data_IF_332453726531
#
_entry.id   IF_332453726531
#
_cell.length_a   1.000
_cell.length_b   1.000
_cell.length_c   1.000
_cell.angle_alpha   90.00
_cell.angle_beta   90.00
_cell.angle_gamma   90.00
#
_symmetry.space_group_name_H-M   'P 1'
#
loop_
_entity.id
_entity.type
_entity.pdbx_description
1 polymer ?
#
# COMPACT_ATOMS: atom_id res chain seq x y z
N UNK A 1 -21.55 -8.25 -11.54
CA UNK A 1 -19.74 -8.17 -11.38
C UNK A 1 -19.30 -7.53 -10.33
N UNK A 2 -18.58 -8.29 -9.09
CA UNK A 2 -17.71 -7.82 -8.06
C UNK A 2 -18.00 -6.84 -7.13
N UNK A 3 -18.59 -7.18 -6.14
CA UNK A 3 -18.34 -6.35 -4.60
C UNK A 3 -18.01 -7.23 -3.71
N UNK A 4 -16.74 -7.81 -4.13
CA UNK A 4 -16.19 -8.55 -3.31
C UNK A 4 -15.37 -7.41 -2.36
N UNK A 5 -15.41 -7.08 -1.22
CA UNK A 5 -14.10 -6.82 0.06
C UNK A 5 -14.98 -5.09 0.74
N UNK A 6 -16.27 -5.12 0.41
CA UNK A 6 -16.72 -3.29 1.01
C UNK A 6 -17.23 -3.58 2.49
N UNK A 7 -17.12 -5.22 2.80
CA UNK A 7 -18.23 -5.14 4.94
C UNK A 7 -17.38 -6.21 4.84
N UNK A 8 -15.19 -6.86 4.08
CA UNK A 8 -14.91 -7.25 4.99
C UNK A 8 -13.88 -6.54 5.75
N UNK A 9 -14.57 -6.72 7.04
CA UNK A 9 -13.96 -5.87 8.42
C UNK A 9 -12.59 -6.59 9.33
N UNK A 10 -13.04 -8.03 8.98
CA UNK A 10 -12.36 -9.09 9.81
C UNK A 10 -10.66 -8.66 9.32
N UNK A 11 -9.98 -8.17 8.86
CA UNK A 11 -9.09 -7.67 8.35
C UNK A 11 -8.72 -6.52 8.27
N UNK A 12 -7.29 -6.30 8.12
CA UNK A 12 -6.90 -4.65 7.85
C UNK A 12 -6.56 -4.39 6.12
N UNK A 13 -7.18 -3.44 5.92
CA UNK A 13 -7.04 -3.28 4.43
C UNK A 13 -6.32 -2.15 3.46
N UNK A 14 -4.90 -2.70 3.23
CA UNK A 14 -3.93 -1.81 2.95
C UNK A 14 -4.21 -1.28 0.72
N UNK A 15 -4.43 0.13 0.60
CA UNK A 15 -4.46 0.08 -0.86
C UNK A 15 -3.47 0.63 -1.09
N UNK A 16 -2.93 0.57 -1.96
CA UNK A 16 -1.18 1.16 -2.78
C UNK A 16 -1.77 1.72 -4.23
N UNK A 17 -1.10 3.07 -4.06
CA UNK A 17 -0.92 3.09 -5.84
C UNK A 17 0.54 2.66 -6.05
N UNK A 18 -0.24 1.48 -7.04
CA UNK A 18 0.96 0.91 -7.84
C UNK A 18 1.78 1.73 -9.31
N UNK A 19 1.17 2.76 -9.46
CA UNK A 19 1.68 3.10 -10.84
C UNK A 19 3.09 4.33 -9.92
N UNK A 20 2.68 4.34 -8.71
CA UNK A 20 3.98 5.67 -7.83
C UNK A 20 5.07 4.53 -7.75
N UNK A 21 4.80 3.17 -7.23
CA UNK A 21 5.77 2.31 -6.59
C UNK A 21 6.38 1.30 -7.75
N UNK A 22 7.67 1.02 -7.88
CA UNK A 22 8.38 0.00 -8.05
C UNK A 22 9.13 -0.96 -7.46
N UNK A 23 8.57 -2.05 -6.34
CA UNK A 23 9.22 -2.28 -5.67
C UNK A 23 10.06 -3.92 -6.33
N UNK A 24 9.80 -3.96 -7.50
CA UNK A 24 10.56 -5.15 -8.39
C UNK A 24 12.17 -4.47 -8.51
N UNK A 25 12.29 -3.47 -9.11
CA UNK A 25 13.60 -2.54 -9.50
C UNK A 25 13.85 -1.75 -8.30
N UNK A 26 12.95 -1.15 -7.78
CA UNK A 26 13.66 -0.17 -6.55
C UNK A 26 13.28 -0.69 -4.79
N UNK A 27 14.84 -1.25 -4.27
CA UNK A 27 14.61 -2.03 -2.74
C UNK A 27 13.67 -1.17 -1.87
N UNK A 28 14.02 0.58 -2.10
CA UNK A 28 13.74 1.51 -1.22
C UNK A 28 12.42 1.17 -1.16
N UNK A 29 11.61 1.13 -1.95
CA UNK A 29 9.80 1.34 -2.37
C UNK A 29 9.73 -0.39 -2.09
N UNK A 30 10.74 -1.38 -2.30
CA UNK A 30 10.03 -2.59 -1.51
C UNK A 30 9.97 -2.93 0.30
N UNK A 31 11.23 -1.94 0.85
CA UNK A 31 11.43 -1.80 2.23
C UNK A 31 10.05 -0.94 2.35
N UNK A 32 9.61 0.40 1.54
CA UNK A 32 8.48 0.71 2.56
C UNK A 32 7.19 0.39 2.44
N UNK A 33 7.05 -0.44 1.51
CA UNK A 33 6.24 -0.92 0.84
C UNK A 33 5.59 -2.54 2.25
N UNK A 34 7.08 -2.99 2.34
CA UNK A 34 7.06 -3.85 3.64
C UNK A 34 6.58 -3.40 5.48
N UNK A 35 7.10 -2.17 5.31
CA UNK A 35 6.77 -1.80 6.49
C UNK A 35 5.16 -1.23 6.55
N UNK A 36 4.67 -0.81 5.51
CA UNK A 36 3.78 -0.17 5.39
C UNK A 36 2.91 -1.29 5.82
N UNK A 37 2.71 -2.71 5.13
CA UNK A 37 1.90 -4.14 5.46
C UNK A 37 2.25 -4.18 6.79
N UNK A 38 3.70 -3.93 7.69
CA UNK A 38 3.74 -4.74 8.76
C UNK A 38 3.17 -3.97 10.00
N UNK A 39 2.89 -2.78 9.60
CA UNK A 39 2.77 -1.12 10.32
C UNK A 39 0.86 -1.38 11.03
N UNK A 40 0.23 -1.88 9.89
CA UNK A 40 -1.43 -1.98 9.42
C UNK A 40 -2.26 -2.84 10.84
N UNK A 41 -2.70 -2.62 11.58
CA UNK A 41 -3.47 -3.37 12.31
C UNK A 41 -4.99 -3.59 12.12
N UNK A 42 -5.45 -2.36 11.40
CA UNK A 42 -7.30 -2.43 11.77
C UNK A 42 -7.71 -1.14 10.64
N UNK A 43 -8.49 -1.46 9.93
CA UNK A 43 -9.13 -0.20 8.81
C UNK A 43 -9.00 -0.65 8.06
N UNK A 44 -8.93 0.71 7.05
CA UNK A 44 -8.38 0.65 5.62
C UNK A 44 -7.60 2.20 5.62
N UNK A 45 -6.35 1.57 4.97
CA UNK A 45 -4.97 2.29 4.86
C UNK A 45 -4.90 2.58 3.25
N UNK A 46 -4.40 3.77 2.84
CA UNK A 46 -4.22 4.36 1.47
C UNK A 46 -2.13 4.65 1.80
N UNK A 47 -1.58 3.47 0.67
CA UNK A 47 -0.37 3.82 0.79
C UNK A 47 0.33 4.73 -0.44
N UNK A 48 0.42 6.03 -0.08
CA UNK A 48 1.01 6.63 -1.25
C UNK A 48 2.57 7.05 -1.28
N UNK A 49 2.98 6.21 -1.75
CA UNK A 49 4.73 6.64 -1.81
C UNK A 49 5.12 8.14 -2.69
N UNK A 50 5.64 8.69 -1.43
CA UNK A 50 6.27 9.68 -2.33
C UNK A 50 7.04 9.63 -3.25
N UNK A 51 6.59 10.01 -4.13
CA UNK A 51 7.80 10.36 -5.80
C UNK A 51 8.47 11.40 -4.85
N UNK A 52 10.03 11.07 -4.84
CA UNK A 52 10.96 11.69 -5.10
C UNK A 52 10.59 12.92 -5.73
N UNK A 53 9.81 14.06 -5.58
CA UNK A 53 9.74 15.13 -7.02
C UNK A 53 11.25 15.76 -6.47
N UNK A 54 12.00 15.15 -7.25
CA UNK A 54 13.25 16.02 -7.66
C UNK A 54 13.41 17.40 -7.91
N UNK A 55 13.88 18.01 -6.28
CA UNK A 55 13.38 19.76 -6.92
C UNK A 55 14.88 20.36 -7.44
#
# INVERSE_FOLDING_TARGET
>A
MRVFFYEYDAAPLLIVNAAAIDPIHRELDYRELLRAIHRIKHGRHFFNPAIETIA
#
